data_IF_020362243430
#
_entry.id   IF_020362243430
#
_cell.length_a   1.000
_cell.length_b   1.000
_cell.length_c   1.000
_cell.angle_alpha   90.00
_cell.angle_beta   90.00
_cell.angle_gamma   90.00
#
_symmetry.space_group_name_H-M   'P 1'
#
loop_
_entity.id
_entity.type
_entity.pdbx_description
1 polymer ?
#
# COMPACT_ATOMS: atom_id res chain seq x y z
N UNK A 1 29.96 -7.76 -9.17
CA UNK A 1 30.75 -6.12 -8.86
C UNK A 1 29.62 -5.23 -8.28
N UNK A 2 29.70 -5.25 -7.03
CA UNK A 2 28.49 -3.56 -6.62
C UNK A 2 29.49 -2.22 -6.53
N UNK A 3 30.80 -1.95 -6.86
CA UNK A 3 31.59 -1.05 -6.49
C UNK A 3 30.44 0.07 -7.07
N UNK A 4 30.17 1.31 -5.84
CA UNK A 4 29.18 2.12 -5.82
C UNK A 4 27.94 2.50 -6.21
N UNK A 5 26.92 1.46 -6.07
CA UNK A 5 25.53 1.61 -6.02
C UNK A 5 25.85 2.09 -4.11
N UNK A 6 24.42 3.18 -4.56
CA UNK A 6 24.10 3.79 -3.29
C UNK A 6 23.04 2.88 -2.12
N UNK A 7 23.64 3.17 -0.76
CA UNK A 7 23.09 2.31 -0.25
C UNK A 7 21.04 2.16 -0.13
N UNK A 8 20.52 1.41 -0.16
CA UNK A 8 18.95 1.21 -0.31
C UNK A 8 18.59 1.02 1.67
N UNK A 9 17.91 2.36 1.50
CA UNK A 9 17.04 3.01 2.38
C UNK A 9 15.71 1.99 2.69
N UNK A 10 14.70 1.64 1.84
CA UNK A 10 13.87 1.04 1.55
C UNK A 10 13.31 0.26 0.14
N UNK A 11 13.64 -0.69 -0.08
CA UNK A 11 13.61 -1.88 -1.18
C UNK A 11 11.70 -1.99 -1.47
N UNK A 12 10.87 -1.45 -2.02
CA UNK A 12 9.61 -2.30 -2.30
C UNK A 12 10.00 -3.60 -2.87
N UNK A 13 8.90 -4.35 -2.26
CA UNK A 13 8.50 -5.67 -2.96
C UNK A 13 7.71 -5.86 -3.71
N UNK A 14 7.02 -5.90 -5.01
CA UNK A 14 5.73 -6.14 -5.28
C UNK A 14 5.16 -6.06 -6.54
N UNK A 15 4.08 -6.29 -6.96
CA UNK A 15 3.51 -6.30 -8.85
C UNK A 15 3.32 -4.68 -8.33
N UNK A 16 3.78 -4.01 -9.51
CA UNK A 16 2.94 -2.77 -10.14
C UNK A 16 1.98 -3.03 -11.36
N UNK A 17 0.66 -1.81 -11.44
CA UNK A 17 -0.26 -1.57 -12.69
C UNK A 17 0.18 -0.76 -13.24
N UNK A 18 -1.32 -0.37 -14.20
CA UNK A 18 -1.67 0.76 -14.44
C UNK A 18 -3.04 0.98 -14.40
N UNK A 19 -3.61 1.81 -13.67
CA UNK A 19 -4.93 1.89 -13.61
C UNK A 19 -5.51 3.27 -14.31
N UNK A 20 -6.49 2.21 -15.05
CA UNK A 20 -7.37 3.43 -15.79
C UNK A 20 -8.80 3.81 -15.37
N UNK A 21 -8.72 5.19 -14.44
CA UNK A 21 -10.15 5.61 -14.17
C UNK A 21 -11.26 5.99 -15.13
N UNK A 22 -12.14 5.40 -15.23
CA UNK A 22 -13.57 5.62 -15.93
C UNK A 22 -14.09 6.41 -14.87
N UNK A 23 -14.63 7.54 -15.15
CA UNK A 23 -15.77 8.07 -14.14
C UNK A 23 -16.86 8.12 -14.82
N UNK A 24 -17.59 7.15 -13.97
CA UNK A 24 -19.38 6.55 -14.78
C UNK A 24 -20.29 8.08 -14.95
N UNK A 25 -21.30 7.74 -15.37
CA UNK A 25 -21.92 8.76 -15.49
C UNK A 25 -23.67 8.30 -15.74
N UNK A 26 -23.31 7.33 -16.31
CA UNK A 26 -25.08 6.52 -16.46
C UNK A 26 -24.66 5.26 -15.76
N UNK A 27 -24.92 5.19 -14.45
CA UNK A 27 -24.90 3.63 -13.89
C UNK A 27 -25.65 3.23 -12.88
N UNK A 28 -26.17 2.47 -12.56
CA UNK A 28 -26.57 2.10 -10.74
C UNK A 28 -25.97 1.18 -9.90
N UNK A 29 -26.49 0.77 -8.55
CA UNK A 29 -25.80 0.45 -7.65
C UNK A 29 -27.46 -0.66 -6.87
N UNK A 30 -26.79 -1.95 -7.22
CA UNK A 30 -28.22 -3.01 -6.52
C UNK A 30 -27.08 -3.34 -5.16
N UNK A 31 -28.14 -3.05 -3.92
CA UNK A 31 -27.58 -3.32 -2.79
C UNK A 31 -28.21 -4.70 -2.37
N UNK A 32 -28.40 -5.42 -1.54
CA UNK A 32 -29.17 -6.11 -0.51
C UNK A 32 -29.36 -5.57 0.30
N UNK A 33 -30.72 -6.12 1.27
CA UNK A 33 -31.28 -4.89 2.63
C UNK A 33 -29.99 -4.58 3.32
N UNK A 34 -28.79 -5.70 3.78
CA UNK A 34 -28.16 -4.96 4.71
C UNK A 34 -27.00 -4.35 4.37
N UNK A 35 -27.22 -3.62 2.90
CA UNK A 35 -26.14 -3.08 2.12
C UNK A 35 -24.66 -3.78 1.86
N UNK A 36 -24.87 -5.34 2.21
CA UNK A 36 -23.46 -6.27 2.11
C UNK A 36 -23.64 -6.71 0.13
N UNK A 37 -22.40 -7.29 -0.27
CA UNK A 37 -22.78 -7.60 -1.34
C UNK A 37 -23.36 -6.84 -2.72
N UNK A 38 -23.30 -5.09 -2.62
CA UNK A 38 -23.81 -4.14 -4.07
C UNK A 38 -22.68 -4.39 -5.03
N UNK A 39 -23.49 -4.80 -6.33
CA UNK A 39 -23.29 -4.34 -7.13
C UNK A 39 -23.20 -3.32 -8.15
N UNK A 40 -22.07 -2.83 -9.29
CA UNK A 40 -22.10 -1.64 -9.84
C UNK A 40 -22.70 -2.63 -11.29
N UNK A 41 -24.23 -1.47 -11.55
CA UNK A 41 -24.58 -2.29 -12.95
C UNK A 41 -24.97 -1.20 -13.86
N UNK A 42 -24.83 -1.49 -15.29
CA UNK A 42 -24.50 -0.83 -16.56
C UNK A 42 -25.48 -1.34 -17.89
N UNK A 43 -26.14 -0.23 -18.53
CA UNK A 43 -26.72 -0.82 -19.45
C UNK A 43 -25.91 -2.10 -20.63
N UNK A 44 -27.05 -3.12 -20.41
CA UNK A 44 -26.36 -4.20 -21.12
C UNK A 44 -26.24 -4.23 -22.80
N UNK A 45 -25.27 -3.81 -23.43
CA UNK A 45 -25.49 -4.38 -25.04
C UNK A 45 -25.26 -2.84 -25.46
N UNK A 46 -24.89 -1.56 -24.59
CA UNK A 46 -25.21 0.01 -25.12
C UNK A 46 -23.91 0.43 -25.12
N UNK A 47 -23.85 1.44 -25.74
CA UNK A 47 -22.91 2.81 -25.81
C UNK A 47 -23.16 3.28 -24.82
N UNK A 48 -22.38 3.36 -23.77
CA UNK A 48 -22.40 4.28 -22.40
C UNK A 48 -21.37 5.38 -21.98
N UNK A 49 -22.04 6.38 -22.37
CA UNK A 49 -20.55 7.82 -21.96
C UNK A 49 -20.16 7.73 -20.63
N UNK A 50 -19.01 8.50 -20.25
CA UNK A 50 -18.64 8.31 -19.45
C UNK A 50 -17.75 9.82 -19.12
N UNK A 51 -17.79 10.52 -17.68
CA UNK A 51 -17.67 11.90 -17.60
C UNK A 51 -16.52 12.20 -17.60
N UNK A 52 -15.57 11.33 -17.40
CA UNK A 52 -13.78 11.41 -17.38
C UNK A 52 -12.96 10.39 -17.42
N UNK A 53 -12.01 10.17 -18.05
CA UNK A 53 -10.99 8.81 -17.67
C UNK A 53 -9.24 9.50 -17.40
N UNK A 54 -8.94 9.25 -16.89
CA UNK A 54 -7.16 9.03 -16.48
C UNK A 54 -6.67 8.06 -16.57
N UNK A 55 -5.45 7.95 -16.81
CA UNK A 55 -4.17 6.97 -17.14
C UNK A 55 -3.19 6.87 -16.21
N UNK A 56 -3.20 6.24 -14.85
CA UNK A 56 -1.73 6.61 -13.82
C UNK A 56 -0.81 5.48 -13.89
N UNK A 57 0.16 5.38 -14.44
CA UNK A 57 1.18 4.23 -15.14
C UNK A 57 1.80 3.93 -13.36
N UNK A 58 2.27 3.11 -13.26
CA UNK A 58 3.25 2.78 -11.86
C UNK A 58 2.64 2.92 -10.69
N UNK A 59 1.03 2.28 -10.97
CA UNK A 59 0.25 1.94 -9.41
C UNK A 59 0.58 0.52 -9.06
N UNK A 60 -0.46 0.66 -7.69
CA UNK A 60 -0.09 -0.76 -6.54
C UNK A 60 0.62 -0.26 -5.75
N UNK A 61 0.21 -1.18 -4.81
CA UNK A 61 0.96 -1.09 -3.33
C UNK A 61 2.50 -0.36 -3.16
N UNK A 62 3.17 -1.67 -3.82
CA UNK A 62 4.55 -1.25 -4.27
C UNK A 62 5.16 -0.56 -4.53
N UNK A 63 5.11 0.81 -5.87
CA UNK A 63 4.93 1.63 -6.39
C UNK A 63 4.30 2.41 -5.26
N UNK A 64 3.19 2.98 -5.03
CA UNK A 64 2.75 3.89 -4.32
C UNK A 64 3.46 4.26 -2.68
N UNK A 65 4.06 2.95 -2.22
CA UNK A 65 4.80 3.17 -1.00
C UNK A 65 6.43 3.39 -1.48
N UNK A 66 6.63 2.91 -2.72
CA UNK A 66 7.76 3.56 -3.19
C UNK A 66 7.98 4.80 -3.12
N UNK A 67 6.99 5.73 -4.48
CA UNK A 67 7.03 7.10 -4.60
C UNK A 67 6.94 7.44 -2.95
N UNK A 68 6.00 7.25 -2.07
CA UNK A 68 5.73 8.01 -0.53
C UNK A 68 7.06 8.28 -0.10
N UNK A 69 7.93 6.96 -0.02
CA UNK A 69 9.25 7.33 0.81
C UNK A 69 10.05 8.25 -0.02
N UNK A 70 10.13 8.11 -1.46
CA UNK A 70 10.83 8.48 -1.94
C UNK A 70 10.96 10.22 -1.74
N UNK A 71 9.58 10.21 -2.11
CA UNK A 71 9.23 11.98 -1.42
C UNK A 71 9.46 12.18 0.45
N UNK A 72 9.56 11.82 0.89
CA UNK A 72 9.95 11.66 2.16
C UNK A 72 11.73 11.93 2.61
N UNK A 73 12.18 11.64 1.54
CA UNK A 73 13.30 11.78 1.19
C UNK A 73 14.47 10.51 1.38
N UNK A 74 14.12 9.62 1.38
CA UNK A 74 14.54 8.13 1.29
C UNK A 74 15.26 7.37 0.01
N UNK A 75 16.80 6.93 0.37
CA UNK A 75 17.16 6.40 -0.94
C UNK A 75 16.58 4.86 -1.65
N UNK A 76 14.89 5.08 -2.37
CA UNK A 76 14.73 3.83 -2.71
C UNK A 76 14.81 3.14 -4.08
N UNK A 77 14.42 1.52 -3.65
CA UNK A 77 14.56 0.71 -4.89
C UNK A 77 13.20 -0.03 -4.95
N UNK A 78 13.17 -0.40 -6.01
CA UNK A 78 12.04 -1.70 -6.33
C UNK A 78 12.04 -2.81 -6.83
N UNK A 79 11.86 -4.15 -6.54
CA UNK A 79 11.40 -5.08 -6.74
C UNK A 79 10.00 -5.87 -7.40
N UNK A 80 9.96 -5.35 -9.00
CA UNK A 80 8.56 -5.43 -9.23
C UNK A 80 8.84 -6.66 -10.63
N UNK A 81 7.93 -6.61 -11.23
CA UNK A 81 7.68 -7.37 -12.29
C UNK A 81 6.49 -6.55 -13.27
N UNK A 82 6.62 -6.65 -14.86
CA UNK A 82 6.75 -5.91 -15.91
C UNK A 82 6.91 -6.61 -16.99
N UNK A 83 5.81 -6.06 -18.12
CA UNK A 83 6.00 -6.27 -19.45
C UNK A 83 6.93 -5.71 -19.97
N UNK A 84 7.68 -5.88 -21.57
CA UNK A 84 8.32 -5.24 -22.50
C UNK A 84 7.37 -4.50 -23.46
N UNK A 85 6.14 -4.11 -23.01
CA UNK A 85 5.29 -3.42 -23.63
C UNK A 85 5.22 -2.04 -23.84
N UNK A 86 4.35 -0.92 -23.94
CA UNK A 86 4.36 0.74 -24.09
C UNK A 86 4.20 0.68 -22.71
N UNK A 87 3.26 0.14 -21.96
CA UNK A 87 2.72 0.24 -20.69
C UNK A 87 3.69 -0.05 -19.93
N UNK A 88 4.76 -1.41 -19.62
CA UNK A 88 5.76 -1.44 -18.76
C UNK A 88 6.87 -0.23 -19.46
N UNK A 89 6.98 0.45 -20.12
CA UNK A 89 8.24 1.45 -20.60
C UNK A 89 7.69 2.64 -19.78
N UNK A 90 6.50 2.83 -19.85
CA UNK A 90 5.79 4.10 -19.08
C UNK A 90 5.77 4.19 -17.71
N UNK A 91 5.41 2.92 -16.83
CA UNK A 91 5.79 2.51 -15.70
C UNK A 91 7.40 2.58 -15.20
N UNK A 92 8.20 2.39 -16.04
CA UNK A 92 9.58 2.30 -15.80
C UNK A 92 9.90 4.11 -16.20
N UNK A 93 9.02 4.88 -16.79
CA UNK A 93 9.69 6.03 -16.59
C UNK A 93 9.15 6.93 -16.10
N UNK A 94 7.49 6.35 -15.01
CA UNK A 94 6.95 7.17 -14.21
C UNK A 94 7.58 6.71 -12.78
N UNK A 95 8.78 5.55 -12.64
CA UNK A 95 9.46 5.25 -10.81
C UNK A 95 10.74 6.44 -11.70
N UNK A 96 11.14 6.51 -12.83
CA UNK A 96 12.51 7.07 -12.84
C UNK A 96 12.11 8.04 -12.80
N UNK A 97 11.09 8.96 -12.93
CA UNK A 97 10.62 10.64 -12.88
C UNK A 97 10.80 11.04 -10.80
N UNK A 98 10.09 9.83 -10.46
CA UNK A 98 10.52 9.79 -8.88
C UNK A 98 11.60 9.45 -8.39
N UNK A 99 12.69 9.66 -8.86
CA UNK A 99 13.55 8.95 -8.94
C UNK A 99 13.92 7.69 -8.01
N UNK A 100 13.00 6.92 -8.24
CA UNK A 100 13.35 5.37 -7.40
C UNK A 100 14.30 4.18 -8.34
N UNK A 101 14.52 3.86 -7.42
CA UNK A 101 16.32 2.54 -8.84
C UNK A 101 14.96 1.62 -9.56
N UNK A 102 15.02 1.52 -10.23
CA UNK A 102 14.71 0.36 -11.15
C UNK A 102 15.89 -0.39 -11.59
N UNK A 103 16.48 -0.75 -10.76
CA UNK A 103 17.59 -1.75 -11.58
C UNK A 103 16.93 -3.24 -10.81
N UNK A 104 16.20 -3.59 -10.32
CA UNK A 104 16.15 -4.48 -9.77
C UNK A 104 13.98 -5.01 -10.26
N UNK A 105 14.02 -4.28 -11.52
CA UNK A 105 12.36 -4.73 -12.18
C UNK A 105 12.70 -5.55 -12.93
N UNK A 106 12.13 -6.88 -12.90
CA UNK A 106 12.10 -7.92 -14.41
C UNK A 106 11.23 -7.43 -15.38
N UNK A 107 11.75 -7.39 -16.42
CA UNK A 107 10.89 -7.03 -17.96
C UNK A 107 10.95 -8.28 -18.54
N UNK A 108 9.65 -8.93 -18.64
CA UNK A 108 9.18 -9.79 -19.18
C UNK A 108 9.13 -10.01 -20.45
N UNK A 109 9.43 -10.60 -20.99
CA UNK A 109 9.61 -10.26 -22.85
C UNK A 109 8.27 -10.86 -23.22
N UNK A 110 7.78 -10.23 -24.57
CA UNK A 110 6.52 -10.86 -25.08
C UNK A 110 5.70 -10.56 -23.87
N UNK A 111 5.55 -9.80 -22.91
CA UNK A 111 4.46 -9.81 -21.92
C UNK A 111 3.61 -8.91 -21.83
N UNK A 112 2.59 -8.86 -21.93
CA UNK A 112 1.99 -7.29 -21.21
C UNK A 112 2.08 -7.14 -19.72
N UNK A 113 2.08 -5.93 -19.34
CA UNK A 113 1.87 -5.12 -18.40
C UNK A 113 0.57 -5.24 -17.31
N UNK A 114 0.51 -5.38 -16.27
CA UNK A 114 -0.55 -5.82 -15.23
C UNK A 114 -1.22 -4.15 -15.60
N UNK A 115 -2.70 -4.18 -15.79
CA UNK A 115 -3.43 -3.21 -16.12
C UNK A 115 -4.81 -3.46 -15.37
N UNK A 116 -5.54 -2.54 -14.81
CA UNK A 116 -6.27 -2.31 -14.12
C UNK A 116 -7.31 -1.47 -14.78
N UNK A 117 -9.01 -1.29 -14.47
CA UNK A 117 -9.59 -0.32 -15.04
C UNK A 117 -10.45 -0.07 -13.58
N UNK A 118 -10.62 1.25 -13.17
CA UNK A 118 -10.94 1.54 -11.92
C UNK A 118 -12.58 1.67 -12.39
N UNK A 119 -13.27 1.46 -12.18
CA UNK A 119 -14.78 1.93 -12.63
C UNK A 119 -15.22 2.89 -11.16
N UNK A 120 -15.42 4.17 -11.64
CA UNK A 120 -15.86 5.58 -10.26
C UNK A 120 -16.85 5.82 -10.66
N UNK A 121 -17.69 5.47 -9.39
CA UNK A 121 -19.40 5.91 -9.67
C UNK A 121 -19.48 6.29 -8.01
N UNK A 122 -20.52 7.57 -8.26
CA UNK A 122 -20.32 8.49 -7.02
C UNK A 122 -19.40 8.78 -6.35
N UNK A 123 -19.15 8.18 -4.91
CA UNK A 123 -18.17 7.99 -4.30
C UNK A 123 -17.13 7.24 -3.81
N UNK A 124 -17.52 5.88 -4.56
CA UNK A 124 -16.72 4.51 -4.38
C UNK A 124 -16.38 4.05 -5.85
N UNK A 125 -15.93 3.18 -6.02
CA UNK A 125 -15.09 2.56 -6.76
C UNK A 125 -14.89 0.96 -6.75
N UNK A 126 -15.62 0.67 -8.03
CA UNK A 126 -14.83 -1.05 -8.60
C UNK A 126 -14.06 -1.13 -9.43
N UNK A 127 -12.97 -1.96 -8.54
CA UNK A 127 -11.63 -2.36 -10.07
C UNK A 127 -11.92 -4.02 -10.55
N UNK A 128 -11.80 -3.05 -12.12
CA UNK A 128 -11.59 -4.76 -13.00
C UNK A 128 -9.83 -5.15 -13.12
N UNK A 129 -9.50 -6.00 -12.39
CA UNK A 129 -7.83 -6.48 -12.08
C UNK A 129 -7.81 -7.72 -13.05
N UNK A 130 -6.47 -7.12 -13.92
CA UNK A 130 -5.74 -8.07 -15.00
C UNK A 130 -4.50 -8.25 -14.66
N UNK A 131 -4.03 -9.16 -13.96
CA UNK A 131 -2.26 -9.70 -13.52
C UNK A 131 -1.96 -10.32 -14.51
N UNK A 132 -0.64 -10.43 -15.23
CA UNK A 132 0.13 -11.10 -15.82
C UNK A 132 0.71 -12.57 -15.08
N UNK A 133 0.51 -13.60 -15.41
CA UNK A 133 1.43 -14.62 -14.91
C UNK A 133 2.91 -14.59 -14.86
N UNK A 134 4.03 -13.71 -14.25
CA UNK A 134 5.10 -13.49 -14.77
C UNK A 134 5.91 -14.77 -13.89
N UNK A 135 6.70 -14.99 -14.50
CA UNK A 135 7.62 -15.73 -13.54
C UNK A 135 8.36 -15.06 -12.96
N UNK A 136 8.26 -15.10 -11.44
CA UNK A 136 9.13 -14.32 -10.59
C UNK A 136 10.10 -15.02 -10.01
N UNK A 137 10.92 -13.69 -10.08
CA UNK A 137 12.44 -14.42 -9.38
C UNK A 137 13.21 -13.60 -8.86
N UNK A 138 13.10 -13.34 -7.36
CA UNK A 138 14.60 -12.37 -6.64
C UNK A 138 15.58 -12.35 -6.78
N UNK A 139 15.79 -11.03 -7.74
CA UNK A 139 16.67 -10.59 -8.07
C UNK A 139 17.62 -10.35 -6.65
N UNK A 140 19.36 -11.01 -7.32
CA UNK A 140 20.38 -10.17 -6.58
C UNK A 140 20.00 -8.70 -6.35
N UNK A 141 20.76 -8.17 -5.03
CA UNK A 141 19.94 -6.71 -4.98
C UNK A 141 21.45 -6.19 -3.73
N UNK A 142 21.47 -4.94 -3.71
CA UNK A 142 22.18 -4.39 -2.51
C UNK A 142 21.50 -4.11 -1.64
N UNK A 143 22.07 -4.58 -0.29
CA UNK A 143 21.37 -5.41 0.69
C UNK A 143 20.56 -4.00 1.45
N UNK A 144 19.39 -4.46 1.21
CA UNK A 144 18.66 -2.75 1.69
C UNK A 144 18.41 -2.68 3.67
N UNK A 145 18.20 -1.56 3.89
CA UNK A 145 17.75 -1.29 5.38
C UNK A 145 16.53 -2.24 5.79
N UNK A 146 15.89 -1.84 5.15
CA UNK A 146 14.45 -2.10 4.92
C UNK A 146 13.80 -2.58 3.40
N UNK A 147 13.11 -3.84 3.81
CA UNK A 147 12.38 -4.58 2.59
C UNK A 147 10.72 -4.04 3.61
N UNK A 148 9.99 -3.26 1.94
CA UNK A 148 8.57 -3.15 2.01
C UNK A 148 8.22 -4.38 1.24
N UNK A 149 7.71 -5.67 1.74
CA UNK A 149 6.35 -6.53 1.06
C UNK A 149 5.24 -5.81 1.25
N UNK A 150 4.63 -6.27 0.11
CA UNK A 150 3.28 -5.81 -0.23
C UNK A 150 2.45 -6.56 -1.14
N UNK A 151 1.76 -5.85 -2.11
CA UNK A 151 0.91 -7.06 -2.76
C UNK A 151 1.35 -7.67 -3.78
N UNK A 152 1.74 -9.09 -3.83
CA UNK A 152 2.01 -9.12 -5.31
C UNK A 152 1.12 -10.60 -6.09
N UNK A 153 0.93 -11.41 -7.05
CA UNK A 153 -0.15 -11.22 -7.06
C UNK A 153 -0.46 -12.77 -7.46
N UNK A 154 -1.29 -13.59 -8.04
CA UNK A 154 -1.60 -15.32 -7.69
C UNK A 154 -0.72 -15.96 -8.20
N UNK A 155 -0.33 -17.54 -7.64
CA UNK A 155 1.08 -18.28 -8.04
C UNK A 155 2.22 -17.84 -7.71
N UNK A 156 2.28 -17.22 -6.58
CA UNK A 156 3.87 -16.91 -5.90
C UNK A 156 4.20 -16.88 -4.71
N UNK A 157 4.08 -18.17 -4.61
CA UNK A 157 4.15 -19.05 -3.52
C UNK A 157 5.71 -19.68 -3.53
N UNK A 158 5.95 -19.43 -4.34
CA UNK A 158 7.64 -19.98 -4.53
C UNK A 158 8.81 -18.47 -4.15
N UNK A 159 7.75 -18.08 -4.86
CA UNK A 159 8.98 -16.08 -4.68
C UNK A 159 8.65 -15.96 -3.05
N UNK A 160 7.27 -16.09 -2.76
CA UNK A 160 7.50 -15.84 -1.00
C UNK A 160 8.58 -16.65 -0.26
N UNK A 161 8.55 -17.68 -0.63
CA UNK A 161 9.86 -18.76 0.48
C UNK A 161 11.42 -18.09 -0.19
N UNK A 162 11.55 -17.26 -1.47
CA UNK A 162 12.61 -17.00 -2.07
C UNK A 162 12.87 -15.77 -1.03
N UNK A 163 12.12 -15.05 -0.89
CA UNK A 163 11.61 -13.72 0.10
C UNK A 163 12.01 -13.96 1.67
N UNK A 164 11.10 -15.24 1.98
CA UNK A 164 11.36 -15.76 3.25
C UNK A 164 12.85 -16.08 3.51
N UNK A 165 13.37 -16.88 3.09
CA UNK A 165 14.75 -16.98 2.82
C UNK A 165 16.17 -16.24 3.41
N UNK A 166 15.26 -14.94 1.85
CA UNK A 166 16.45 -14.22 1.97
C UNK A 166 16.38 -12.91 3.57
N UNK A 167 15.16 -12.60 3.94
CA UNK A 167 15.10 -12.48 4.92
C UNK A 167 15.34 -13.04 6.57
N UNK A 168 15.67 -15.16 6.34
CA UNK A 168 16.43 -15.52 7.20
C UNK A 168 17.71 -15.30 7.53
N UNK A 169 18.16 -15.03 6.44
CA UNK A 169 19.81 -14.79 6.04
C UNK A 169 19.86 -13.64 6.31
N UNK A 170 19.33 -12.66 6.40
CA UNK A 170 19.78 -11.46 6.63
C UNK A 170 18.86 -10.60 8.18
N UNK A 171 19.16 -10.92 8.77
CA UNK A 171 18.05 -11.09 9.86
C UNK A 171 18.40 -9.74 10.38
N UNK A 172 19.23 -8.64 10.07
CA UNK A 172 19.38 -6.65 10.75
C UNK A 172 18.68 -6.45 9.36
N UNK A 173 18.08 -6.84 8.27
CA UNK A 173 17.24 -5.86 7.18
C UNK A 173 15.71 -6.27 7.97
N UNK A 174 15.21 -5.11 7.93
CA UNK A 174 13.89 -4.90 8.80
C UNK A 174 12.72 -5.22 7.95
N UNK A 175 11.61 -5.85 8.07
CA UNK A 175 10.14 -6.28 7.43
C UNK A 175 9.12 -5.11 7.80
N UNK A 176 8.47 -4.68 6.61
CA UNK A 176 7.38 -3.82 6.33
C UNK A 176 6.63 -4.70 5.97
N UNK A 177 5.79 -5.25 6.19
CA UNK A 177 4.73 -6.58 5.66
C UNK A 177 2.74 -5.93 5.13
N UNK A 178 2.77 -5.38 4.26
CA UNK A 178 1.80 -5.00 3.93
C UNK A 178 0.70 -5.87 2.59
N UNK A 179 0.36 -6.91 3.43
CA UNK A 179 0.07 -7.80 2.25
C UNK A 179 -1.43 -7.36 1.27
N UNK A 180 -1.26 -8.03 0.08
CA UNK A 180 -2.62 -7.68 -0.53
C UNK A 180 -3.49 -8.60 -0.82
N UNK A 181 -5.00 -8.85 -1.84
CA UNK A 181 -5.41 -9.04 -2.19
C UNK A 181 -5.34 -10.82 -2.20
N UNK A 182 -4.51 -11.47 -2.88
CA UNK A 182 -3.86 -12.39 -3.09
C UNK A 182 -3.30 -13.15 -2.15
N UNK A 183 -2.03 -12.26 -1.70
CA UNK A 183 -1.68 -12.77 -0.40
C UNK A 183 -2.85 -12.73 1.41
N UNK A 184 -3.56 -12.45 0.94
CA UNK A 184 -4.73 -12.52 2.20
C UNK A 184 -5.49 -13.75 1.39
N UNK A 185 -6.04 -14.25 0.42
CA UNK A 185 -5.93 -15.81 -0.08
C UNK A 185 -5.36 -16.88 0.28
N UNK A 186 -3.80 -16.62 0.31
CA UNK A 186 -2.93 -17.39 0.81
C UNK A 186 -3.60 -17.62 2.47
N UNK A 187 -4.24 -17.23 3.58
CA UNK A 187 -4.99 -17.42 4.50
C UNK A 187 -3.71 -17.19 5.34
N UNK A 188 -3.83 -17.37 6.77
CA UNK A 188 -3.12 -16.77 8.29
C UNK A 188 -1.78 -17.82 7.99
N UNK A 189 -2.14 -19.15 7.65
CA UNK A 189 -1.29 -20.29 8.12
C UNK A 189 0.41 -19.85 7.20
N UNK A 190 -0.21 -19.26 5.73
CA UNK A 190 0.69 -19.11 4.80
C UNK A 190 1.93 -18.02 5.03
N UNK A 191 0.93 -16.51 5.60
CA UNK A 191 1.27 -15.25 5.87
C UNK A 191 2.08 -15.47 7.56
N UNK A 192 2.20 -16.42 8.34
CA UNK A 192 2.67 -16.70 9.91
C UNK A 192 3.81 -16.07 9.48
N UNK A 193 5.03 -17.09 8.85
CA UNK A 193 5.61 -16.56 9.00
C UNK A 193 6.81 -15.35 8.59
N UNK A 194 6.17 -14.33 7.77
CA UNK A 194 6.13 -12.76 7.63
C UNK A 194 5.08 -12.21 8.67
N UNK A 195 4.27 -11.99 9.26
CA UNK A 195 4.02 -11.67 10.32
C UNK A 195 4.99 -11.68 11.35
N UNK A 196 5.38 -12.96 11.64
CA UNK A 196 6.40 -12.85 12.87
C UNK A 196 7.74 -12.29 12.74
N UNK A 197 7.92 -12.44 11.66
CA UNK A 197 9.46 -11.14 11.08
C UNK A 197 9.08 -9.98 10.83
N UNK A 198 7.68 -9.74 11.02
CA UNK A 198 7.46 -8.14 10.19
C UNK A 198 7.69 -7.38 11.57
N UNK A 199 8.60 -6.06 11.36
CA UNK A 199 9.06 -5.36 12.05
C UNK A 199 7.45 -4.10 12.45
N UNK A 200 7.03 -3.73 10.99
CA UNK A 200 5.46 -3.45 10.82
C UNK A 200 4.96 -4.51 10.03
N UNK A 201 3.25 -4.24 10.50
CA UNK A 201 2.42 -5.06 9.83
C UNK A 201 1.41 -4.22 9.65
N UNK A 202 0.75 -3.75 8.17
CA UNK A 202 -0.28 -3.06 8.25
C UNK A 202 -1.44 -3.64 7.08
N UNK A 203 -2.44 -3.16 7.89
CA UNK A 203 -3.62 -3.92 6.79
C UNK A 203 -4.38 -2.55 7.09
N UNK A 204 -6.14 -3.20 6.36
CA UNK A 204 -7.27 -2.49 6.66
C UNK A 204 -8.19 -3.17 7.69
N UNK A 205 -9.43 -2.28 8.55
CA UNK A 205 -9.64 -3.06 9.46
C UNK A 205 -10.66 -4.73 8.80
N UNK A 206 -10.99 -4.55 7.38
CA UNK A 206 -11.89 -5.82 6.57
C UNK A 206 -10.64 -7.12 6.03
N UNK A 207 -9.67 -6.27 6.03
CA UNK A 207 -8.74 -7.56 6.38
C UNK A 207 -8.37 -8.15 7.53
N UNK A 208 -8.02 -7.27 8.14
CA UNK A 208 -7.38 -8.31 9.47
C UNK A 208 -8.57 -9.18 9.69
N UNK A 209 -10.11 -8.49 10.10
CA UNK A 209 -11.36 -9.18 9.65
C UNK A 209 -11.23 -10.80 9.41
N UNK A 210 -11.02 -11.00 7.82
CA UNK A 210 -11.00 -12.12 7.30
C UNK A 210 -9.55 -12.99 7.45
N UNK A 211 -8.76 -12.08 7.81
CA UNK A 211 -7.06 -12.66 8.28
C UNK A 211 -7.20 -13.52 9.49
N UNK A 212 -7.82 -13.08 10.34
CA UNK A 212 -8.16 -13.73 11.65
C UNK A 212 -9.57 -14.26 12.32
N UNK A 213 -10.45 -13.97 11.19
CA UNK A 213 -11.73 -14.62 11.42
C UNK A 213 -12.54 -13.53 12.75
N UNK A 214 -11.96 -12.83 12.52
CA UNK A 214 -12.97 -12.29 13.67
C UNK A 214 -14.30 -11.45 13.30
N UNK A 215 -15.02 -10.93 13.97
CA UNK A 215 -16.14 -10.38 14.10
C UNK A 215 -16.63 -9.08 14.00
N UNK A 216 -15.26 -8.55 15.33
CA UNK A 216 -15.13 -7.05 15.74
C UNK A 216 -14.49 -6.45 15.17
N UNK A 217 -13.80 -5.55 16.18
CA UNK A 217 -12.99 -3.91 16.77
C UNK A 217 -11.54 -4.12 15.97
N UNK A 218 -11.06 -3.00 15.11
CA UNK A 218 -9.75 -2.86 14.89
C UNK A 218 -8.52 -3.13 16.03
N UNK A 219 -9.40 -2.85 17.26
CA UNK A 219 -8.27 -3.04 18.65
C UNK A 219 -8.02 -4.47 19.09
N UNK A 220 -9.29 -5.29 18.81
CA UNK A 220 -8.65 -6.72 18.99
C UNK A 220 -8.23 -7.17 17.74
N UNK A 221 -8.50 -6.69 16.68
CA UNK A 221 -7.41 -7.56 15.37
C UNK A 221 -5.84 -6.71 16.20
N UNK A 222 -5.89 -5.77 16.34
CA UNK A 222 -4.14 -5.09 17.13
C UNK A 222 -3.64 -6.28 17.60
N UNK A 223 -4.53 -6.60 18.81
CA UNK A 223 -4.33 -7.19 19.68
C UNK A 223 -3.78 -8.36 19.46
N UNK A 224 -4.77 -9.51 18.68
CA UNK A 224 -3.87 -10.60 18.02
C UNK A 224 -2.56 -10.61 16.91
N UNK A 225 -2.76 -9.33 16.29
CA UNK A 225 -1.05 -9.25 15.73
C UNK A 225 -0.21 -9.19 16.23
N UNK A 226 -0.05 -8.79 17.67
CA UNK A 226 0.87 -8.23 18.54
C UNK A 226 1.19 -9.73 19.28
N UNK A 227 -0.21 -10.28 19.62
CA UNK A 227 0.26 -11.87 20.22
C UNK A 227 0.98 -12.53 18.92
N UNK A 228 1.02 -12.26 18.14
CA UNK A 228 1.90 -13.18 16.65
C UNK A 228 3.36 -12.78 16.76
N UNK A 229 3.44 -11.19 17.78
CA UNK A 229 4.89 -11.37 17.42
C UNK A 229 5.64 -9.98 16.65
N UNK A 230 4.50 -9.43 15.93
CA UNK A 230 4.39 -8.21 15.22
C UNK A 230 4.78 -6.98 16.62
N UNK A 231 6.23 -6.57 16.38
CA UNK A 231 5.87 -5.18 16.82
C UNK A 231 5.35 -3.92 16.85
N UNK A 232 5.14 -3.24 15.24
CA UNK A 232 4.22 -2.14 14.95
C UNK A 232 3.28 -2.85 14.28
N UNK A 233 1.97 -2.97 14.78
CA UNK A 233 0.53 -3.37 13.81
C UNK A 233 -0.17 -1.86 13.39
N UNK A 234 -0.52 -1.40 12.75
CA UNK A 234 -1.32 -0.81 11.81
C UNK A 234 -2.46 -1.50 11.61
N UNK A 235 -3.90 -1.21 11.79
CA UNK A 235 -4.85 -1.26 11.35
C UNK A 235 -6.14 -0.17 10.80
N UNK A 236 -6.07 0.36 9.33
CA UNK A 236 -6.70 1.41 9.09
C UNK A 236 -8.35 0.83 9.16
N UNK A 237 -9.27 2.19 9.69
CA UNK A 237 -10.27 2.07 9.74
C UNK A 237 -11.03 3.05 8.76
N UNK A 238 -10.34 3.79 7.37
CA UNK A 238 -10.94 4.17 6.73
C UNK A 238 -10.90 6.02 7.33
N UNK A 239 -12.18 6.49 7.46
CA UNK A 239 -12.52 7.62 7.71
C UNK A 239 -12.87 8.06 9.19
N UNK A 240 -12.86 6.52 9.89
CA UNK A 240 -12.69 6.99 11.62
C UNK A 240 -11.48 6.90 11.93
N UNK A 241 -10.32 6.36 11.35
CA UNK A 241 -8.71 6.61 11.47
C UNK A 241 -7.82 5.39 12.31
N UNK A 242 -7.05 5.29 12.41
CA UNK A 242 -6.59 3.57 12.52
C UNK A 242 -6.06 3.47 14.35
N UNK A 243 -6.22 2.06 14.24
CA UNK A 243 -6.02 1.27 15.51
C UNK A 243 -4.18 1.22 14.98
N UNK A 244 -3.84 0.95 15.91
CA UNK A 244 -1.90 0.93 16.66
C UNK A 244 -1.51 0.33 17.54
N UNK A 245 -0.53 -1.18 17.66
CA UNK A 245 -0.48 -1.48 18.69
C UNK A 245 1.45 -1.54 18.79
N UNK A 246 1.95 -0.55 19.56
CA UNK A 246 3.00 -0.86 20.24
C UNK A 246 3.29 -1.08 21.00
N UNK A 247 5.07 -1.34 21.57
CA UNK A 247 5.52 -1.95 22.43
C UNK A 247 4.51 -1.76 23.41
N UNK A 248 4.33 -0.72 24.24
CA UNK A 248 3.37 0.06 25.30
C UNK A 248 1.82 0.22 25.41
N UNK A 249 1.17 -0.64 24.37
CA UNK A 249 -0.39 -0.88 24.51
C UNK A 249 -0.82 -0.80 23.12
N UNK A 250 -2.12 -0.32 22.97
CA UNK A 250 -2.98 -0.32 21.75
C UNK A 250 -3.42 0.98 22.00
N UNK A 251 -3.29 2.19 20.44
CA UNK A 251 -3.48 3.57 20.33
C UNK A 251 -4.41 3.51 19.46
N UNK A 252 -5.43 4.22 19.59
CA UNK A 252 -6.60 4.85 18.47
C UNK A 252 -5.94 6.17 17.76
N UNK A 253 -5.45 6.50 16.83
CA UNK A 253 -4.67 7.64 16.18
C UNK A 253 -6.14 8.41 14.96
N UNK A 254 -6.58 9.49 15.26
CA UNK A 254 -7.61 9.88 14.76
C UNK A 254 -6.77 10.42 13.07
N UNK A 255 -7.76 10.66 12.18
CA UNK A 255 -7.00 10.84 11.07
C UNK A 255 -6.62 12.72 11.29
N UNK A 256 -6.09 13.43 10.18
CA UNK A 256 -5.79 14.37 10.02
C UNK A 256 -6.94 15.06 9.75
N UNK A 257 -7.46 16.28 10.87
CA UNK A 257 -8.42 17.44 10.26
C UNK A 257 -8.13 17.87 9.06
N UNK A 258 -9.29 17.55 8.41
CA UNK A 258 -9.34 18.72 7.15
C UNK A 258 -10.78 18.78 6.66
N UNK A 259 -11.35 20.04 6.69
CA UNK A 259 -12.71 20.33 6.33
C UNK A 259 -13.00 19.70 4.04
N UNK A 260 -12.25 19.56 3.50
CA UNK A 260 -12.61 18.85 2.40
C UNK A 260 -12.87 17.33 2.21
N UNK A 261 -14.07 17.53 1.62
CA UNK A 261 -14.62 15.57 1.74
C UNK A 261 -13.31 14.92 0.89
N UNK A 262 -13.14 13.41 0.60
CA UNK A 262 -12.25 12.81 -0.29
C UNK A 262 -12.72 12.84 -1.57
N UNK A 263 -12.02 13.24 -2.46
CA UNK A 263 -12.48 12.87 -3.82
C UNK A 263 -12.25 12.13 -4.07
N UNK A 264 -11.23 10.90 -3.88
CA UNK A 264 -10.93 9.36 -4.35
C UNK A 264 -10.04 8.99 -3.13
N UNK A 265 -10.26 7.46 -2.79
CA UNK A 265 -9.83 6.70 -1.29
C UNK A 265 -9.03 6.12 -2.23
N UNK A 266 -8.03 6.13 -3.44
CA UNK A 266 -7.20 4.78 -3.85
C UNK A 266 -5.65 5.67 -3.29
N UNK A 267 -5.13 4.67 -2.97
CA UNK A 267 -3.63 4.43 -2.30
C UNK A 267 -3.61 5.35 -0.95
N UNK A 268 -4.46 5.44 -0.40
CA UNK A 268 -4.99 6.06 1.10
C UNK A 268 -3.83 5.25 2.03
N UNK A 269 -3.94 4.10 2.53
CA UNK A 269 -3.86 2.86 2.61
C UNK A 269 -2.20 2.60 2.68
N UNK A 270 -1.34 2.89 1.21
CA UNK A 270 -0.13 2.86 0.95
C UNK A 270 0.23 4.15 1.59
N UNK A 271 0.00 4.77 0.94
CA UNK A 271 0.33 6.48 1.87
C UNK A 271 0.41 6.31 3.08
N UNK A 272 -0.55 5.87 4.10
CA UNK A 272 -0.34 5.63 5.77
C UNK A 272 0.49 4.73 5.99
N UNK A 273 0.95 3.13 5.39
CA UNK A 273 1.84 2.92 6.01
C UNK A 273 3.10 2.98 5.69
N UNK A 274 3.40 3.67 4.28
CA UNK A 274 4.85 3.79 3.71
C UNK A 274 5.40 5.10 4.31
N UNK A 275 4.30 5.71 4.98
CA UNK A 275 4.93 6.69 5.28
C UNK A 275 5.28 6.64 6.91
N UNK A 276 4.32 5.43 7.46
CA UNK A 276 5.03 5.18 8.68
C UNK A 276 6.22 4.82 9.20
N UNK A 277 6.47 3.57 7.80
CA UNK A 277 7.62 3.01 7.88
C UNK A 277 8.59 4.06 7.82
N UNK A 278 8.65 4.94 6.37
CA UNK A 278 9.62 6.41 6.07
C UNK A 278 9.87 7.00 7.29
N UNK A 279 9.00 7.24 8.26
CA UNK A 279 9.29 8.05 9.08
C UNK A 279 10.00 7.07 10.28
N UNK A 280 9.62 5.64 10.57
CA UNK A 280 10.85 4.69 11.34
C UNK A 280 12.37 4.92 10.50
N UNK A 281 12.42 4.70 9.59
CA UNK A 281 13.71 4.83 8.65
C UNK A 281 14.23 6.16 9.38
N UNK A 282 13.73 7.34 8.83
CA UNK A 282 14.17 8.69 9.61
C UNK A 282 14.45 9.05 10.87
N UNK A 283 14.33 7.91 11.39
CA UNK A 283 14.78 8.22 13.39
C UNK A 283 13.31 8.02 13.99
N UNK A 284 12.38 8.45 13.46
CA UNK A 284 11.28 8.99 14.28
C UNK A 284 11.08 7.86 15.10
N UNK A 285 10.47 7.74 16.80
CA UNK A 285 10.05 6.72 17.23
C UNK A 285 8.73 6.46 16.55
N UNK A 286 7.58 4.99 16.92
CA UNK A 286 6.35 4.66 16.76
C UNK A 286 4.98 5.93 16.84
N UNK A 287 5.39 6.44 18.19
CA UNK A 287 4.58 7.62 18.29
C UNK A 287 4.09 8.42 17.06
N UNK A 288 5.53 8.79 16.92
CA UNK A 288 6.04 10.32 16.33
C UNK A 288 5.29 9.57 14.54
N UNK A 289 5.94 8.48 14.16
CA UNK A 289 5.65 8.25 12.84
C UNK A 289 4.27 7.93 12.39
N UNK A 290 3.05 7.60 13.99
CA UNK A 290 2.05 7.36 13.94
C UNK A 290 1.16 9.05 13.94
N UNK A 291 1.64 10.23 14.00
CA UNK A 291 1.60 11.31 13.59
C UNK A 291 1.71 11.16 11.93
N UNK A 292 2.58 11.24 11.85
CA UNK A 292 2.78 11.44 9.79
C UNK A 292 2.03 10.64 9.10
N UNK A 293 1.66 9.47 9.23
CA UNK A 293 0.84 8.60 8.43
C UNK A 293 -0.63 9.55 8.01
N UNK A 294 -1.26 9.61 9.22
CA UNK A 294 -2.58 10.39 8.63
C UNK A 294 -2.92 11.49 7.55
N UNK A 295 -1.42 12.05 7.24
CA UNK A 295 -1.25 13.59 7.21
C UNK A 295 -1.22 13.25 5.82
N UNK A 296 -0.80 11.98 5.55
CA UNK A 296 -0.09 11.75 3.87
C UNK A 296 -1.54 11.45 3.46
N UNK A 297 -1.95 10.16 3.89
CA UNK A 297 -2.61 9.76 3.17
C UNK A 297 -4.21 10.38 3.49
N UNK A 298 -4.32 11.37 4.52
CA UNK A 298 -4.97 12.55 4.29
C UNK A 298 -5.17 13.55 2.86
N UNK A 299 -3.70 13.43 2.71
CA UNK A 299 -3.75 14.62 1.49
C UNK A 299 -3.84 13.58 0.15
N UNK A 300 -3.41 12.46 0.07
CA UNK A 300 -3.89 11.78 -1.35
C UNK A 300 -5.10 11.74 -1.43
N UNK A 301 -6.21 11.64 -1.07
CA UNK A 301 -7.55 11.29 -0.90
C UNK A 301 -8.07 12.74 -1.69
N UNK A 302 -7.20 13.25 -1.33
CA UNK A 302 -7.75 15.39 -2.11
C UNK A 302 -7.69 14.52 -3.52
N UNK A 303 -6.57 13.96 -4.45
CA UNK A 303 -6.87 13.85 -5.91
C UNK A 303 -7.69 12.20 -6.31
N UNK A 304 -7.16 13.00 -7.82
CA UNK A 304 -7.01 11.20 -8.32
C UNK A 304 -6.01 9.93 -8.43
N UNK A 305 -6.49 9.36 -7.78
CA UNK A 305 -4.91 7.80 -7.74
C UNK A 305 -4.08 8.70 -6.84
N UNK A 306 -3.17 7.33 -6.51
CA UNK A 306 -2.04 7.01 -5.41
C UNK A 306 -0.95 8.45 -5.05
N UNK A 307 -0.54 8.84 -6.37
CA UNK A 307 0.43 9.51 -6.40
C UNK A 307 0.76 11.17 -6.24
N UNK A 308 -0.89 11.89 -6.64
CA UNK A 308 -0.60 13.48 -6.94
C UNK A 308 -0.84 13.84 -5.95
N UNK A 309 -1.26 13.29 -4.52
CA UNK A 309 -1.30 14.07 -3.27
C UNK A 309 -0.46 13.43 -2.33
N UNK A 310 0.72 12.67 -2.93
CA UNK A 310 1.93 12.23 -1.93
C UNK A 310 2.31 13.52 -1.78
N UNK A 311 3.33 13.79 -0.33
CA UNK A 311 3.47 15.24 0.42
C UNK A 311 5.42 14.62 0.29
N UNK A 312 5.83 16.04 -0.03
CA UNK A 312 7.40 15.94 0.34
C UNK A 312 7.71 15.97 1.71
N UNK A 313 8.50 15.27 2.62
CA UNK A 313 9.05 15.64 3.54
C UNK A 313 8.72 16.87 4.51
N UNK A 314 9.24 18.08 3.83
CA UNK A 314 8.80 19.51 4.62
C UNK A 314 7.66 19.62 4.21
N UNK A 315 6.36 19.73 3.23
CA UNK A 315 5.40 19.75 3.26
C UNK A 315 4.70 19.15 4.72
N UNK A 316 4.82 17.76 4.39
CA UNK A 316 4.27 17.12 5.95
C UNK A 316 4.56 17.30 7.25
N UNK A 317 5.72 17.53 7.47
CA UNK A 317 6.16 18.07 8.78
C UNK A 317 5.33 19.87 9.03
N UNK A 318 5.28 20.69 7.73
CA UNK A 318 4.42 22.01 7.82
C UNK A 318 2.97 21.77 7.87
N UNK A 319 2.14 20.58 7.98
CA UNK A 319 1.32 20.42 8.43
C UNK A 319 1.30 19.82 9.55
N UNK A 320 1.98 18.76 10.43
CA UNK A 320 1.74 18.34 11.37
C UNK A 320 2.27 19.32 12.05
N UNK A 321 2.87 20.76 12.08
CA UNK A 321 2.97 22.01 13.23
C UNK A 321 1.53 22.58 13.04
N UNK A 322 0.80 22.47 12.04
CA UNK A 322 -0.44 23.11 11.91
C UNK A 322 -1.30 22.03 12.74
N UNK A 323 -1.11 21.10 13.25
CA UNK A 323 -2.10 20.17 13.68
C UNK A 323 -2.41 20.42 15.10
N UNK A 324 -3.90 20.74 15.55
CA UNK A 324 -4.23 20.74 16.50
C UNK A 324 -3.89 19.86 17.89
N UNK A 325 -3.87 20.39 19.00
CA UNK A 325 -3.31 19.80 20.15
C UNK A 325 -4.11 18.56 20.37
N UNK A 326 -5.20 17.96 19.98
CA UNK A 326 -6.05 16.95 20.43
C UNK A 326 -5.27 15.65 19.09
N UNK A 327 -4.68 16.42 17.79
CA UNK A 327 -4.40 15.30 17.26
C UNK A 327 -2.91 14.72 17.36
N UNK A 328 -3.15 13.65 18.32
CA UNK A 328 -2.20 12.53 19.08
C UNK A 328 -2.45 11.26 19.21
N UNK A 329 -1.84 10.32 18.97
CA UNK A 329 -2.60 9.06 19.55
C UNK A 329 -2.72 8.41 21.23
N UNK A 330 -4.49 8.01 21.07
CA UNK A 330 -5.10 7.73 22.44
C UNK A 330 -4.89 6.46 22.66
N UNK A 331 -4.52 6.13 23.91
CA UNK A 331 -4.43 5.08 24.39
C UNK A 331 -5.68 4.32 24.70
N UNK A 332 -6.08 3.59 23.97
CA UNK A 332 -7.31 2.05 24.34
C UNK A 332 -6.64 1.42 25.60
N UNK A 333 -7.68 0.88 26.50
CA UNK A 333 -7.57 0.08 27.44
C UNK A 333 -7.94 -1.29 27.30
#
# INVERSE_FOLDING_TARGET
MFFNKKPIDFLAIGDIAIDAFIRLENASVHCNLDREGCELCVAFGQKIPYKSGNIIYATGNASNAAIAATRLGLTVAIVTNLGDDKNGKDCLATLNKEKISIDYANVHKNAATNFNYVLWYEDERTILVRHEPYERVLPVFVKPKWIYLSSIGADSEKYHQEILKYLETNPEVKLAFQPGTFQFLMGLEKLLPFIRRAEVFACNREEAKKLLGLHEDGAEAVRQLRNLGVKNVIVTAGASGAYFGFEDGIFFMPNYPNSQPAVERTGAGDAYAATFVAALILGKTSREAALWAPINARSVVQFVGAHEGLLTRPALEALLVKAPSDYRPQKIN
#
